data_IF_246361530851
#
_entry.id   IF_246361530851
#
_cell.length_a   1.000
_cell.length_b   1.000
_cell.length_c   1.000
_cell.angle_alpha   90.00
_cell.angle_beta   90.00
_cell.angle_gamma   90.00
#
_symmetry.space_group_name_H-M   'P 1'
#
loop_
_entity.id
_entity.type
_entity.pdbx_description
1 polymer ?
#
# COMPACT_ATOMS: atom_id res chain seq x y z
N UNK A 1 -35.92 -39.20 -5.81
CA UNK A 1 -34.73 -39.49 -6.69
C UNK A 1 -33.88 -38.15 -6.09
N UNK A 2 -33.09 -37.98 -4.91
CA UNK A 2 -32.61 -36.68 -4.38
C UNK A 2 -31.23 -36.92 -5.24
N UNK A 3 -31.73 -35.40 -5.98
CA UNK A 3 -30.37 -34.68 -7.32
C UNK A 3 -29.84 -34.21 -5.81
N UNK A 4 -28.35 -34.79 -5.80
CA UNK A 4 -27.24 -34.02 -5.34
C UNK A 4 -26.73 -33.37 -5.88
N UNK A 5 -27.04 -31.82 -5.30
CA UNK A 5 -26.15 -30.89 -5.01
C UNK A 5 -24.62 -31.35 -5.43
N UNK A 6 -24.21 -31.18 -6.77
CA UNK A 6 -22.51 -31.47 -6.61
C UNK A 6 -22.06 -30.09 -5.66
N UNK A 7 -21.60 -30.01 -4.71
CA UNK A 7 -20.69 -29.24 -4.53
C UNK A 7 -19.96 -28.45 -5.13
N UNK A 8 -20.45 -27.11 -5.69
CA UNK A 8 -19.09 -26.31 -6.26
C UNK A 8 -18.09 -25.79 -5.68
N UNK A 9 -17.23 -26.24 -5.80
CA UNK A 9 -15.68 -26.26 -5.36
C UNK A 9 -15.46 -24.80 -4.85
N UNK A 10 -14.81 -24.85 -3.47
CA UNK A 10 -14.88 -23.48 -2.64
C UNK A 10 -13.90 -22.61 -3.29
N UNK A 11 -14.72 -21.14 -3.85
CA UNK A 11 -13.83 -20.36 -4.63
C UNK A 11 -13.04 -19.67 -4.07
N UNK A 12 -11.92 -20.20 -4.31
CA UNK A 12 -10.80 -19.52 -3.40
C UNK A 12 -10.88 -17.59 -4.22
N UNK A 13 -11.39 -17.31 -2.91
CA UNK A 13 -11.38 -15.84 -2.64
C UNK A 13 -10.00 -15.12 -2.72
N UNK A 14 -10.16 -14.62 -4.40
CA UNK A 14 -9.13 -13.73 -4.80
C UNK A 14 -8.48 -12.34 -3.73
N UNK A 15 -7.34 -11.85 -3.22
CA UNK A 15 -6.83 -10.81 -2.82
C UNK A 15 -6.21 -10.29 -3.83
N UNK A 16 -6.47 -8.80 -4.16
CA UNK A 16 -5.62 -8.03 -5.09
C UNK A 16 -4.72 -6.63 -3.29
N UNK A 17 -3.66 -6.56 -3.32
CA UNK A 17 -3.43 -5.27 -2.41
C UNK A 17 -2.10 -4.46 -3.41
N UNK A 18 -2.86 -3.51 -3.75
CA UNK A 18 -1.96 -2.59 -4.85
C UNK A 18 -1.27 -1.87 -3.89
N UNK A 19 0.09 -1.22 -4.22
CA UNK A 19 0.60 -0.46 -3.71
C UNK A 19 0.89 0.95 -4.54
N UNK A 20 0.07 1.87 -3.70
CA UNK A 20 0.27 3.16 -4.37
C UNK A 20 2.04 4.19 -3.44
N UNK A 21 1.52 5.35 -2.78
CA UNK A 21 2.02 5.94 -1.85
C UNK A 21 1.10 6.82 -1.52
N UNK A 22 1.75 7.27 -0.43
CA UNK A 22 0.59 8.39 0.62
C UNK A 22 0.64 9.58 -0.13
N UNK A 23 1.64 10.15 -1.18
CA UNK A 23 1.94 11.23 -2.27
C UNK A 23 0.57 10.74 -3.64
N UNK A 24 -0.26 9.95 -3.28
CA UNK A 24 -1.41 10.05 -3.81
C UNK A 24 -2.54 10.60 -3.04
N UNK A 25 -2.30 10.71 -2.06
CA UNK A 25 -3.49 11.72 -1.10
C UNK A 25 -2.82 13.04 -0.53
N UNK A 26 -1.59 13.28 -0.92
CA UNK A 26 -0.82 14.68 -0.66
C UNK A 26 -0.17 15.61 -2.53
N UNK A 27 0.12 16.30 -2.18
CA UNK A 27 0.61 16.86 -3.22
C UNK A 27 2.27 17.03 -2.87
N UNK A 28 3.09 16.96 -3.74
CA UNK A 28 4.55 17.30 -3.89
C UNK A 28 4.90 18.29 -4.97
N UNK A 29 5.67 19.17 -4.24
CA UNK A 29 6.67 19.92 -5.75
C UNK A 29 7.28 19.72 -6.15
N UNK A 30 6.91 19.35 -7.64
CA UNK A 30 8.33 18.95 -8.93
C UNK A 30 8.38 17.31 -8.50
N UNK A 31 6.90 16.95 -8.58
CA UNK A 31 6.74 15.47 -8.59
C UNK A 31 5.34 15.08 -9.21
N UNK A 32 4.59 15.96 -9.86
CA UNK A 32 3.27 15.90 -10.31
C UNK A 32 3.26 14.78 -11.15
N UNK A 33 3.92 13.61 -11.97
CA UNK A 33 3.86 12.72 -13.23
C UNK A 33 4.01 11.51 -11.79
N UNK A 34 4.74 11.25 -11.10
CA UNK A 34 4.69 10.20 -10.01
C UNK A 34 3.41 10.19 -9.67
N UNK A 35 2.89 10.96 -8.38
CA UNK A 35 2.35 11.72 -7.75
C UNK A 35 0.72 11.28 -8.43
N UNK A 36 0.39 11.77 -9.84
CA UNK A 36 -0.73 11.56 -11.15
C UNK A 36 -0.55 9.52 -10.89
N UNK A 37 0.70 9.37 -11.53
CA UNK A 37 0.38 7.73 -11.46
C UNK A 37 -0.06 6.71 -10.02
N UNK A 38 0.47 7.48 -9.03
CA UNK A 38 -0.06 6.57 -7.89
C UNK A 38 -1.71 6.98 -7.15
N UNK A 39 -2.37 8.51 -7.93
CA UNK A 39 -3.32 8.31 -7.31
C UNK A 39 -4.13 7.87 -8.37
N UNK A 40 -3.59 7.21 -9.51
CA UNK A 40 -4.41 6.39 -10.86
C UNK A 40 -4.26 4.69 -10.25
N UNK A 41 -3.37 4.11 -9.09
CA UNK A 41 -3.90 3.71 -8.87
C UNK A 41 -4.69 3.15 -7.73
N UNK A 42 -5.01 4.39 -6.86
CA UNK A 42 -6.11 4.52 -6.15
C UNK A 42 -7.62 4.14 -6.51
N UNK A 43 -7.79 5.27 -8.00
CA UNK A 43 -8.49 5.03 -8.98
C UNK A 43 -9.21 3.61 -9.25
N UNK A 44 -8.02 2.93 -9.90
CA UNK A 44 -8.35 1.69 -10.21
C UNK A 44 -8.68 0.53 -9.29
N UNK A 45 -8.35 0.57 -8.10
CA UNK A 45 -8.48 0.24 -6.73
C UNK A 45 -9.84 0.22 -6.54
N UNK A 46 -10.97 0.92 -6.24
CA UNK A 46 -11.97 1.55 -6.44
C UNK A 46 -13.02 1.05 -7.49
N UNK A 47 -12.47 1.01 -8.73
CA UNK A 47 -12.66 0.01 -9.89
C UNK A 47 -12.90 -1.35 -9.74
N UNK A 48 -11.88 -1.74 -9.52
CA UNK A 48 -11.31 -3.17 -9.15
C UNK A 48 -12.51 -3.75 -8.17
N UNK A 49 -12.68 -3.25 -7.31
CA UNK A 49 -12.86 -4.01 -6.05
C UNK A 49 -15.02 -3.87 -6.39
N UNK A 50 -15.14 -2.42 -6.89
CA UNK A 50 -16.68 -2.54 -7.22
C UNK A 50 -17.10 -3.74 -8.57
N UNK A 51 -16.08 -3.75 -9.61
CA UNK A 51 -16.27 -4.56 -10.89
C UNK A 51 -15.97 -6.22 -10.09
N UNK A 52 -15.15 -6.32 -9.33
CA UNK A 52 -14.73 -7.71 -9.21
C UNK A 52 -15.39 -8.70 -7.92
N UNK A 53 -16.15 -7.48 -7.11
CA UNK A 53 -17.11 -8.21 -5.68
C UNK A 53 -17.71 -9.35 -5.90
N UNK A 54 -18.31 -9.07 -7.01
CA UNK A 54 -19.58 -10.94 -7.77
C UNK A 54 -18.70 -11.90 -7.67
N UNK A 55 -17.59 -11.85 -8.20
CA UNK A 55 -16.75 -12.85 -8.47
C UNK A 55 -15.72 -13.30 -7.13
N UNK A 56 -16.50 -12.63 -6.13
CA UNK A 56 -15.55 -13.02 -4.38
C UNK A 56 -14.17 -12.46 -4.48
N UNK A 57 -13.73 -11.31 -5.29
CA UNK A 57 -12.41 -10.85 -5.22
C UNK A 57 -12.84 -9.54 -4.24
N UNK A 58 -11.57 -9.68 -3.47
CA UNK A 58 -11.51 -8.09 -2.85
C UNK A 58 -10.01 -7.21 -3.23
N UNK A 59 -9.69 -5.97 -3.86
CA UNK A 59 -9.46 -5.04 -4.27
C UNK A 59 -9.01 -4.27 -2.74
N UNK A 60 -7.91 -4.18 -2.65
CA UNK A 60 -7.23 -2.44 -1.56
C UNK A 60 -6.10 -2.45 -2.44
N UNK A 61 -5.66 -1.06 -1.79
CA UNK A 61 -4.61 -0.24 -1.44
C UNK A 61 -3.66 -0.12 -0.50
N UNK A 62 -2.62 0.12 -0.32
CA UNK A 62 -1.68 0.69 0.68
C UNK A 62 -0.89 2.16 0.19
N UNK A 63 -0.89 3.02 1.22
CA UNK A 63 -0.31 3.97 0.51
C UNK A 63 0.86 4.30 1.25
N UNK A 64 1.72 3.32 1.26
CA UNK A 64 2.87 3.79 2.02
C UNK A 64 3.92 5.26 2.12
N UNK A 65 4.11 5.28 2.99
CA UNK A 65 5.42 6.49 3.21
C UNK A 65 6.64 6.79 3.16
N UNK A 66 7.68 7.03 4.05
CA UNK A 66 9.13 7.02 3.53
C UNK A 66 9.73 5.82 4.11
N UNK A 67 9.95 4.70 3.20
CA UNK A 67 10.41 3.67 3.93
C UNK A 67 12.09 3.34 3.63
N UNK A 68 12.80 3.04 4.02
CA UNK A 68 14.16 3.04 4.11
C UNK A 68 14.05 1.75 3.49
N UNK A 69 14.87 1.49 2.42
CA UNK A 69 14.93 0.43 1.50
C UNK A 69 16.12 0.77 0.61
N UNK A 70 16.59 -0.87 0.27
CA UNK A 70 18.44 -0.66 -0.37
C UNK A 70 18.26 0.10 -1.56
N UNK A 71 17.10 0.10 -1.96
CA UNK A 71 17.56 1.70 -3.22
C UNK A 71 17.78 2.80 -2.37
N UNK A 72 17.38 3.19 -1.23
CA UNK A 72 17.18 4.56 -0.41
C UNK A 72 19.18 4.46 -0.28
N UNK A 73 19.26 2.90 0.63
CA UNK A 73 20.89 2.85 1.06
C UNK A 73 21.47 3.04 0.03
N UNK A 74 21.06 2.31 -0.90
CA UNK A 74 22.66 2.82 -2.52
C UNK A 74 22.50 3.79 -3.12
N UNK A 75 21.63 4.82 -3.16
CA UNK A 75 21.61 5.83 -3.80
C UNK A 75 21.73 7.13 -2.76
N UNK A 76 21.96 7.26 -1.61
CA UNK A 76 22.69 7.25 0.15
C UNK A 76 24.11 7.10 -0.46
N UNK A 77 24.54 6.26 -0.39
CA UNK A 77 26.05 5.96 -0.43
C UNK A 77 26.52 6.35 -2.06
N UNK A 78 25.64 6.85 -2.81
CA UNK A 78 26.58 7.06 -3.95
C UNK A 78 26.41 8.92 -3.84
N UNK A 79 25.84 9.28 -3.29
CA UNK A 79 25.60 10.44 -2.57
C UNK A 79 26.91 11.16 -1.46
N UNK A 80 27.19 9.98 -1.11
CA UNK A 80 27.95 10.26 -0.23
C UNK A 80 28.12 10.59 1.15
N UNK A 81 26.47 10.07 1.24
CA UNK A 81 25.60 10.07 2.89
C UNK A 81 25.90 8.57 3.50
N UNK A 82 26.43 9.06 5.12
CA UNK A 82 26.18 7.84 5.87
C UNK A 82 24.33 7.18 5.90
N UNK A 83 24.27 5.93 6.42
CA UNK A 83 23.09 5.82 6.89
C UNK A 83 22.89 6.33 8.24
N UNK A 84 23.71 6.58 9.52
CA UNK A 84 22.92 7.83 10.22
C UNK A 84 22.54 8.95 9.70
N UNK A 85 23.17 9.99 8.59
CA UNK A 85 22.30 10.85 7.99
C UNK A 85 21.29 10.61 7.24
N UNK A 86 20.71 9.55 6.77
CA UNK A 86 20.00 8.99 5.93
C UNK A 86 18.76 9.04 7.04
N UNK A 87 18.95 8.26 7.84
CA UNK A 87 17.91 8.09 8.98
C UNK A 87 17.37 9.81 9.24
N UNK A 88 18.50 10.44 9.87
CA UNK A 88 17.67 11.63 9.94
C UNK A 88 17.52 12.80 9.65
N UNK A 89 17.25 12.41 7.96
CA UNK A 89 16.48 13.38 7.26
C UNK A 89 15.13 13.07 7.06
N UNK A 90 14.59 12.29 7.68
CA UNK A 90 13.07 11.98 7.38
C UNK A 90 12.43 12.02 8.94
N UNK A 91 13.10 12.87 9.97
CA UNK A 91 12.73 13.01 11.52
C UNK A 91 11.66 14.61 11.24
N UNK A 92 11.32 14.73 10.89
CA UNK A 92 10.46 16.04 10.05
C UNK A 92 9.45 15.79 9.11
N UNK A 93 9.51 14.78 8.25
CA UNK A 93 9.09 14.04 7.48
C UNK A 93 7.42 12.98 7.30
N UNK A 94 7.66 12.90 9.13
CA UNK A 94 6.03 12.22 9.33
C UNK A 94 5.88 12.60 10.76
N UNK A 95 4.49 12.29 11.46
CA UNK A 95 4.53 12.56 13.19
C UNK A 95 5.78 11.35 13.18
N UNK A 96 5.58 10.32 13.44
CA UNK A 96 6.56 9.65 13.66
C UNK A 96 7.97 10.10 13.58
N UNK A 97 8.56 10.53 12.99
CA UNK A 97 9.98 11.20 12.86
C UNK A 97 10.74 10.32 12.31
N UNK A 98 10.21 9.00 11.68
CA UNK A 98 11.31 8.38 11.04
C UNK A 98 11.20 7.77 9.66
N UNK A 99 12.25 7.08 9.38
CA UNK A 99 11.78 6.15 8.03
C UNK A 99 11.08 4.77 8.45
N UNK A 100 10.38 4.37 7.64
CA UNK A 100 9.76 3.05 8.01
C UNK A 100 10.11 1.88 7.73
N UNK A 101 9.87 0.74 8.02
CA UNK A 101 11.04 -0.56 7.75
C UNK A 101 10.22 -1.04 6.61
N UNK A 102 10.77 -1.95 5.64
CA UNK A 102 9.91 -2.43 4.61
C UNK A 102 9.11 -3.71 5.55
N UNK A 103 9.33 -4.29 6.49
CA UNK A 103 8.54 -4.80 7.20
C UNK A 103 7.19 -4.45 7.86
N UNK A 104 7.27 -2.47 8.00
CA UNK A 104 6.60 -2.01 8.55
C UNK A 104 5.51 -1.85 7.53
N UNK A 105 5.66 -1.84 6.53
CA UNK A 105 4.73 -2.17 4.72
C UNK A 105 3.93 -3.45 4.51
N UNK A 106 4.70 -4.39 5.01
CA UNK A 106 4.58 -5.68 4.33
C UNK A 106 3.91 -6.65 5.53
N UNK A 107 3.03 -5.93 6.60
CA UNK A 107 2.42 -6.45 7.61
C UNK A 107 1.11 -5.96 7.00
N UNK A 108 0.71 -4.67 6.99
CA UNK A 108 -0.40 -4.30 6.60
C UNK A 108 -0.72 -5.17 5.31
N UNK A 109 0.12 -5.40 4.51
CA UNK A 109 0.00 -5.98 3.07
C UNK A 109 -0.81 -7.12 3.36
N UNK A 110 0.04 -7.66 3.95
CA UNK A 110 -0.19 -9.37 4.26
C UNK A 110 -1.53 -9.62 5.30
N UNK A 111 -2.23 -8.51 6.17
CA UNK A 111 -3.00 -8.81 6.96
C UNK A 111 -4.11 -8.18 5.81
N UNK A 112 -4.19 -7.23 4.79
CA UNK A 112 -5.54 -7.12 3.81
C UNK A 112 -5.46 -7.87 2.76
N UNK A 113 -4.58 -9.26 2.57
CA UNK A 113 -4.19 -10.24 1.62
C UNK A 113 -5.00 -11.45 2.59
N UNK A 114 -5.24 -11.26 3.90
CA UNK A 114 -6.17 -12.50 4.63
C UNK A 114 -7.03 -12.36 4.84
N UNK A 115 -7.94 -13.06 5.35
CA UNK A 115 -9.41 -13.35 5.61
C UNK A 115 -10.06 -12.59 7.03
N UNK A 116 -8.68 -12.15 7.47
CA UNK A 116 -9.35 -11.51 8.88
C UNK A 116 -9.45 -9.89 8.23
N UNK A 117 -9.43 -9.83 7.20
CA UNK A 117 -9.93 -8.45 6.29
C UNK A 117 -11.22 -8.62 5.80
N UNK A 118 -11.91 -9.84 5.91
CA UNK A 118 -12.90 -10.54 4.83
C UNK A 118 -13.94 -9.16 4.10
N UNK A 119 -14.07 -8.24 5.61
CA UNK A 119 -14.90 -7.26 5.27
C UNK A 119 -14.28 -5.93 4.96
N UNK A 120 -13.13 -6.04 3.92
CA UNK A 120 -12.61 -4.98 3.75
C UNK A 120 -11.96 -4.82 2.09
N UNK A 121 -12.88 -4.15 1.02
CA UNK A 121 -12.57 -3.99 -0.05
C UNK A 121 -12.74 -2.29 -0.56
N UNK A 122 -12.29 -2.13 -1.60
CA UNK A 122 -12.13 -1.01 -2.17
C UNK A 122 -11.37 -0.24 -1.05
N UNK A 123 -10.56 -0.39 -0.07
CA UNK A 123 -9.62 0.79 0.55
C UNK A 123 -8.40 1.32 0.68
N UNK A 124 -8.01 2.43 1.16
CA UNK A 124 -6.98 3.06 0.50
C UNK A 124 -6.25 3.32 2.56
N UNK A 125 -5.56 2.78 2.71
CA UNK A 125 -4.59 2.19 3.85
C UNK A 125 -3.32 3.08 3.49
N UNK A 126 -3.23 3.99 4.84
CA UNK A 126 -2.20 4.93 4.75
C UNK A 126 -0.96 4.44 5.66
N UNK A 127 -0.10 3.88 5.40
CA UNK A 127 0.80 3.14 6.09
C UNK A 127 2.09 4.36 5.97
N UNK A 128 2.48 5.50 6.62
CA UNK A 128 2.52 6.66 6.61
C UNK A 128 3.59 6.88 7.38
N UNK A 129 3.21 6.70 9.12
CA UNK A 129 3.85 7.39 10.17
C UNK A 129 3.14 8.94 10.48
N UNK A 130 1.75 8.82 9.40
CA UNK A 130 1.17 10.64 9.58
C UNK A 130 1.55 11.47 8.76
N UNK A 131 2.27 10.97 7.94
CA UNK A 131 2.88 11.97 6.96
C UNK A 131 1.81 12.20 6.06
N UNK A 132 0.79 11.94 5.36
CA UNK A 132 -0.02 12.89 5.01
C UNK A 132 -1.32 13.50 5.61
N UNK A 133 -1.52 13.27 6.89
CA UNK A 133 -1.91 14.73 7.93
C UNK A 133 -1.66 15.36 8.29
N UNK A 134 -0.13 15.53 7.91
CA UNK A 134 0.50 16.81 8.69
C UNK A 134 0.57 18.09 8.01
#
# INVERSE_FOLDING_TARGET
MQGGAAGAAPHRSRKYVNVSSCYALTGRKGMGLYDATKAGILAMTRTLAFEEVAHGVRVNAICPGSTLTDFHLSRGKAAGKSVATLKTERQTSSLLGRWATPQEIAWPILWLASDEASFITGAMLAVDGGLSIM
#
